data_IF_444423675428
#
_entry.id   IF_444423675428
#
_cell.length_a   1.000
_cell.length_b   1.000
_cell.length_c   1.000
_cell.angle_alpha   90.00
_cell.angle_beta   90.00
_cell.angle_gamma   90.00
#
_symmetry.space_group_name_H-M   'P 1'
#
loop_
_entity.id
_entity.type
_entity.pdbx_description
1 polymer ?
#
# COMPACT_ATOMS: atom_id res chain seq x y z
N UNK A 1 -16.84 -1.59 -8.03
CA UNK A 1 -18.43 -2.43 -8.65
C UNK A 1 -18.86 -0.84 -9.26
N UNK A 2 -18.82 0.28 -9.05
CA UNK A 2 -19.44 1.46 -9.35
C UNK A 2 -19.25 1.62 -10.90
N UNK A 3 -17.53 1.95 -10.89
CA UNK A 3 -16.73 2.09 -11.46
C UNK A 3 -17.40 1.00 -13.04
N UNK A 4 -16.76 0.03 -12.56
CA UNK A 4 -17.11 -1.20 -13.61
C UNK A 4 -18.12 -1.69 -14.15
N UNK A 5 -19.22 -1.06 -13.46
CA UNK A 5 -20.75 -1.28 -13.42
C UNK A 5 -21.00 -0.13 -14.82
N UNK A 6 -20.41 1.31 -14.31
CA UNK A 6 -20.57 2.15 -15.28
C UNK A 6 -19.93 2.35 -16.77
N UNK A 7 -18.77 1.84 -16.89
CA UNK A 7 -18.16 2.06 -18.19
C UNK A 7 -17.95 0.38 -18.38
N UNK A 8 -19.45 -0.74 -18.09
CA UNK A 8 -19.05 -2.14 -18.64
C UNK A 8 -18.08 -2.58 -18.69
N UNK A 9 -17.17 -2.49 -17.87
CA UNK A 9 -15.51 -3.08 -18.02
C UNK A 9 -15.55 -4.24 -18.28
N UNK A 10 -16.52 -5.03 -17.62
CA UNK A 10 -16.95 -6.60 -17.32
C UNK A 10 -16.76 -7.35 -18.42
N UNK A 11 -17.71 -6.44 -19.52
CA UNK A 11 -17.68 -7.49 -20.62
C UNK A 11 -16.46 -7.28 -21.22
N UNK A 12 -15.33 -6.86 -21.16
CA UNK A 12 -13.77 -7.24 -22.20
C UNK A 12 -13.14 -7.72 -20.77
N UNK A 13 -13.63 -8.07 -20.11
CA UNK A 13 -12.62 -9.10 -19.05
C UNK A 13 -12.81 -10.35 -19.10
N UNK A 14 -11.99 -11.15 -19.55
CA UNK A 14 -11.77 -12.85 -19.75
C UNK A 14 -11.73 -13.16 -18.04
N UNK A 15 -12.27 -12.96 -17.04
CA UNK A 15 -12.38 -13.63 -15.50
C UNK A 15 -11.63 -15.05 -15.49
N UNK A 16 -11.02 -15.35 -14.63
CA UNK A 16 -9.97 -16.61 -14.08
C UNK A 16 -9.51 -17.04 -15.50
N UNK A 17 -8.87 -16.04 -16.00
CA UNK A 17 -8.04 -16.50 -17.27
C UNK A 17 -6.66 -15.71 -16.57
N UNK A 18 -5.82 -17.25 -16.17
CA UNK A 18 -4.15 -16.48 -16.37
C UNK A 18 -3.58 -16.27 -17.61
N UNK A 19 -2.56 -15.49 -17.74
CA UNK A 19 -1.71 -15.54 -18.61
C UNK A 19 -0.72 -16.47 -18.09
N UNK A 20 -0.18 -17.22 -18.99
CA UNK A 20 1.10 -18.12 -19.38
C UNK A 20 2.64 -17.53 -19.71
N UNK A 21 2.42 -17.08 -20.94
CA UNK A 21 3.00 -16.55 -21.25
C UNK A 21 2.77 -15.46 -22.57
N UNK A 22 3.81 -14.63 -22.48
CA UNK A 22 3.62 -13.37 -24.45
C UNK A 22 5.15 -12.76 -24.95
N UNK A 23 4.59 -13.39 -26.22
CA UNK A 23 6.09 -13.42 -27.26
C UNK A 23 5.84 -12.50 -28.06
N UNK A 24 6.31 -11.83 -28.52
CA UNK A 24 6.44 -10.72 -29.66
C UNK A 24 7.24 -11.52 -30.58
N UNK A 25 6.28 -11.85 -31.64
CA UNK A 25 6.54 -11.95 -33.25
C UNK A 25 7.18 -10.85 -33.75
N UNK A 26 8.55 -10.81 -33.96
CA UNK A 26 8.79 -9.99 -35.14
C UNK A 26 8.86 -9.88 -36.44
N UNK A 27 8.62 -10.98 -36.81
CA UNK A 27 7.48 -11.41 -38.36
C UNK A 27 6.62 -11.10 -38.49
N UNK A 28 5.94 -10.89 -37.68
CA UNK A 28 4.21 -10.86 -37.81
C UNK A 28 4.35 -8.91 -37.02
N UNK A 29 4.99 -8.03 -36.39
CA UNK A 29 4.79 -7.32 -35.67
C UNK A 29 3.70 -7.42 -34.72
N UNK A 30 3.72 -8.72 -33.93
CA UNK A 30 2.37 -8.93 -32.84
C UNK A 30 2.85 -9.51 -31.24
N UNK A 31 1.93 -9.31 -30.77
CA UNK A 31 2.21 -9.98 -29.15
C UNK A 31 1.41 -11.64 -29.45
N UNK A 32 2.14 -12.44 -29.46
CA UNK A 32 1.14 -13.79 -28.77
C UNK A 32 1.24 -14.07 -27.64
N UNK A 33 0.11 -14.19 -27.07
CA UNK A 33 -0.45 -14.34 -25.53
C UNK A 33 -0.87 -15.58 -25.56
N UNK A 34 -0.54 -16.66 -24.88
CA UNK A 34 -1.09 -17.64 -24.28
C UNK A 34 -1.30 -17.78 -22.75
N UNK A 35 -2.89 -18.08 -22.48
CA UNK A 35 -3.09 -18.49 -21.17
C UNK A 35 -3.18 -19.84 -20.59
N UNK A 36 -2.82 -19.95 -19.23
CA UNK A 36 -3.13 -21.29 -18.77
C UNK A 36 -4.16 -22.39 -19.47
N UNK A 37 -4.99 -21.92 -19.74
CA UNK A 37 -5.79 -22.95 -20.11
C UNK A 37 -5.96 -23.43 -21.81
N UNK A 38 -4.71 -22.76 -22.56
CA UNK A 38 -4.44 -22.92 -23.29
C UNK A 38 -4.88 -21.90 -24.73
N UNK A 39 -5.49 -20.93 -24.59
CA UNK A 39 -6.25 -20.16 -25.08
C UNK A 39 -5.03 -18.97 -25.61
N UNK A 40 -5.08 -18.89 -26.99
CA UNK A 40 -4.22 -18.29 -27.92
C UNK A 40 -4.34 -16.65 -28.17
N UNK A 41 -3.92 -15.32 -27.81
CA UNK A 41 -4.66 -14.34 -28.68
C UNK A 41 -3.41 -13.42 -28.89
N UNK A 42 -3.73 -12.71 -30.17
CA UNK A 42 -2.52 -11.67 -30.98
C UNK A 42 -2.95 -10.28 -30.72
N UNK A 43 -2.14 -9.56 -30.41
CA UNK A 43 -2.17 -8.01 -30.09
C UNK A 43 -1.36 -7.31 -30.28
N UNK A 44 -1.27 -6.35 -31.28
CA UNK A 44 -0.45 -5.53 -31.90
C UNK A 44 0.58 -4.77 -30.23
N UNK A 45 -0.24 -4.46 -29.29
CA UNK A 45 -0.22 -3.93 -28.16
C UNK A 45 0.00 -4.53 -26.74
N UNK A 46 0.77 -4.83 -25.70
CA UNK A 46 0.19 -5.62 -24.74
C UNK A 46 0.77 -4.81 -23.30
N UNK A 47 -0.43 -4.39 -22.66
CA UNK A 47 0.02 -3.62 -21.74
C UNK A 47 -0.46 -4.57 -20.20
N UNK A 48 1.00 -4.44 -19.76
CA UNK A 48 1.21 -4.92 -18.56
C UNK A 48 0.50 -4.57 -17.27
N UNK A 49 -0.84 -4.50 -16.63
CA UNK A 49 -1.24 -3.80 -15.38
C UNK A 49 -1.14 -5.12 -14.44
N UNK A 50 -0.06 -6.00 -13.82
CA UNK A 50 -0.06 -7.03 -13.36
C UNK A 50 -0.09 -6.34 -11.73
N UNK A 51 0.41 -5.01 -11.84
CA UNK A 51 0.67 -5.02 -10.13
C UNK A 51 1.85 -5.41 -9.75
N UNK A 52 2.42 -4.65 -8.50
CA UNK A 52 3.11 -4.92 -8.09
C UNK A 52 3.76 -5.93 -6.89
N UNK A 53 2.49 -6.08 -6.64
CA UNK A 53 2.54 -6.80 -5.46
C UNK A 53 1.60 -8.24 -5.89
N UNK A 54 1.78 -8.71 -6.73
CA UNK A 54 0.57 -9.71 -7.15
C UNK A 54 1.03 -11.13 -6.69
N UNK A 55 2.12 -11.44 -6.81
CA UNK A 55 2.97 -12.43 -6.44
C UNK A 55 3.11 -12.56 -4.82
N UNK A 56 2.41 -13.40 -4.14
CA UNK A 56 2.85 -13.68 -2.98
C UNK A 56 4.17 -14.26 -2.75
N UNK A 57 5.02 -14.17 -1.63
CA UNK A 57 6.03 -14.96 -1.79
C UNK A 57 6.21 -15.47 0.04
N UNK A 58 6.19 -17.19 -0.13
CA UNK A 58 6.23 -17.64 0.97
C UNK A 58 7.46 -18.03 1.59
N UNK A 59 7.94 -17.18 2.59
CA UNK A 59 9.45 -17.56 3.44
C UNK A 59 9.51 -18.98 3.30
N UNK A 60 11.21 -19.07 2.72
CA UNK A 60 11.59 -20.30 3.33
C UNK A 60 12.03 -20.47 4.43
N UNK A 61 11.24 -20.91 5.35
CA UNK A 61 11.89 -21.31 6.58
C UNK A 61 11.73 -22.57 7.35
N UNK A 62 13.25 -23.21 7.73
CA UNK A 62 13.32 -24.71 7.98
C UNK A 62 12.44 -25.10 9.19
N UNK A 63 11.64 -26.04 8.83
CA UNK A 63 10.31 -26.80 9.77
C UNK A 63 9.29 -26.17 9.62
N UNK A 64 9.12 -25.59 9.03
CA UNK A 64 7.57 -24.59 8.43
C UNK A 64 6.74 -26.08 8.39
N UNK A 65 6.74 -26.84 7.35
CA UNK A 65 5.81 -27.85 7.00
C UNK A 65 5.75 -28.88 8.18
N UNK A 66 6.53 -28.98 8.82
CA UNK A 66 6.39 -29.97 10.36
C UNK A 66 5.69 -29.86 11.72
N UNK A 67 5.31 -28.18 11.44
CA UNK A 67 4.08 -27.01 12.12
C UNK A 67 2.84 -27.44 12.19
N UNK A 68 2.41 -27.67 13.02
CA UNK A 68 1.08 -28.64 13.21
C UNK A 68 -0.65 -27.47 13.10
N UNK A 69 0.23 -26.44 13.53
CA UNK A 69 -1.04 -25.28 13.48
C UNK A 69 -1.20 -24.56 12.48
N UNK A 70 -2.37 -23.57 12.32
CA UNK A 70 -2.52 -22.96 11.43
C UNK A 70 -1.62 -22.12 10.48
N UNK A 71 -1.19 -21.68 9.58
CA UNK A 71 -0.12 -20.56 8.60
C UNK A 71 -0.89 -20.35 7.84
N UNK A 72 -0.80 -18.75 8.01
CA UNK A 72 -1.30 -17.46 6.89
C UNK A 72 -0.47 -16.64 6.61
N UNK A 73 -0.31 -16.19 5.23
CA UNK A 73 0.13 -15.41 4.49
C UNK A 73 -0.13 -14.02 3.98
N UNK A 74 -0.27 -13.13 4.32
CA UNK A 74 -1.22 -11.56 4.24
C UNK A 74 -1.59 -11.76 2.39
N UNK A 75 -0.33 -11.63 1.94
CA UNK A 75 -0.51 -12.14 0.54
C UNK A 75 -1.78 -13.04 -0.20
N UNK A 76 -2.16 -13.90 0.79
CA UNK A 76 -2.88 -15.22 -0.02
C UNK A 76 -3.70 -15.32 1.50
N UNK A 77 -4.38 -14.07 2.07
CA UNK A 77 -5.13 -13.96 3.32
C UNK A 77 -6.57 -14.88 2.83
N UNK A 78 -7.42 -15.79 3.55
CA UNK A 78 -8.53 -16.77 2.84
C UNK A 78 -9.35 -14.91 2.95
N UNK A 79 -10.44 -15.61 2.32
CA UNK A 79 -11.66 -14.75 1.64
C UNK A 79 -12.64 -14.39 2.49
N UNK A 80 -13.05 -15.55 3.78
CA UNK A 80 -13.63 -15.62 4.67
C UNK A 80 -13.60 -15.31 5.91
N UNK A 81 -12.27 -14.42 5.84
CA UNK A 81 -11.42 -14.03 7.34
C UNK A 81 -10.72 -15.32 8.02
N UNK A 82 -10.04 -15.15 9.13
CA UNK A 82 -9.91 -15.92 10.37
C UNK A 82 -10.63 -15.63 11.52
N UNK A 83 -10.72 -16.64 12.18
CA UNK A 83 -11.11 -15.79 13.52
C UNK A 83 -9.60 -16.53 14.45
N UNK A 84 -9.73 -15.58 15.11
CA UNK A 84 -8.58 -15.45 16.06
C UNK A 84 -8.93 -15.55 17.66
N UNK A 85 -10.14 -15.64 17.71
CA UNK A 85 -10.83 -16.05 19.34
C UNK A 85 -10.11 -16.50 20.00
N UNK A 86 -9.21 -16.24 21.05
CA UNK A 86 -8.60 -17.19 22.36
C UNK A 86 -7.54 -18.19 21.91
N UNK A 87 -6.88 -17.65 20.64
CA UNK A 87 -5.50 -18.46 20.32
C UNK A 87 -4.53 -17.54 20.41
N UNK A 88 -3.16 -18.20 20.12
CA UNK A 88 -2.21 -17.90 20.25
C UNK A 88 -1.69 -17.77 19.30
N UNK A 89 -1.23 -16.33 18.71
CA UNK A 89 -0.92 -16.21 17.80
C UNK A 89 0.37 -15.49 17.44
N UNK A 90 1.42 -15.79 16.71
CA UNK A 90 2.84 -15.79 15.87
C UNK A 90 2.55 -14.72 15.06
N UNK A 91 3.15 -13.46 15.04
CA UNK A 91 3.02 -13.01 13.57
C UNK A 91 4.29 -12.72 13.13
N UNK A 92 5.49 -13.06 12.30
CA UNK A 92 6.44 -12.81 11.84
C UNK A 92 6.67 -11.89 10.63
N UNK A 93 7.56 -10.66 11.47
CA UNK A 93 7.53 -9.53 10.63
C UNK A 93 6.85 -8.14 11.12
N UNK A 94 7.12 -7.15 10.98
CA UNK A 94 6.55 -5.35 10.97
C UNK A 94 7.02 -4.88 9.95
N UNK A 95 6.39 -5.30 8.53
CA UNK A 95 6.35 -4.79 7.51
C UNK A 95 4.73 -4.32 7.58
N UNK A 96 4.42 -3.21 6.38
CA UNK A 96 3.59 -2.26 6.06
C UNK A 96 2.08 -3.14 6.63
N UNK A 97 1.97 -4.85 6.37
CA UNK A 97 0.65 -5.39 6.23
C UNK A 97 0.76 -5.98 7.63
N UNK A 98 1.80 -6.39 8.36
CA UNK A 98 1.89 -6.51 9.55
C UNK A 98 1.41 -5.21 11.26
N UNK A 99 1.83 -4.50 10.35
CA UNK A 99 1.61 -3.01 11.28
C UNK A 99 0.02 -3.19 11.24
N UNK A 100 -0.37 -3.32 10.07
CA UNK A 100 -1.75 -3.23 9.96
C UNK A 100 -3.04 -4.32 10.87
N UNK A 101 -2.16 -5.36 10.42
CA UNK A 101 -3.17 -6.48 11.33
C UNK A 101 -2.92 -6.89 12.45
N UNK A 102 -2.00 -6.75 13.35
CA UNK A 102 -1.72 -7.27 14.34
C UNK A 102 -2.08 -6.75 15.53
N UNK A 103 -2.95 -5.63 15.37
CA UNK A 103 -3.68 -4.33 16.26
C UNK A 103 -5.41 -5.20 16.05
N UNK A 104 -5.71 -5.23 14.98
CA UNK A 104 -6.89 -5.87 14.89
C UNK A 104 -6.56 -7.63 15.20
N UNK A 105 -5.74 -8.24 15.07
CA UNK A 105 -5.47 -9.83 15.71
C UNK A 105 -5.42 -10.33 17.18
N UNK A 106 -4.61 -8.85 18.15
CA UNK A 106 -4.76 -8.59 19.15
C UNK A 106 -6.18 -8.24 19.93
N UNK A 107 -7.01 -7.53 19.25
CA UNK A 107 -8.35 -7.58 19.84
C UNK A 107 -9.44 -8.81 19.91
N UNK A 108 -8.90 -9.88 19.28
CA UNK A 108 -9.47 -10.98 19.18
C UNK A 108 -9.00 -12.44 20.07
N UNK A 109 -7.34 -12.46 19.75
CA UNK A 109 -6.60 -13.30 20.09
C UNK A 109 -5.76 -13.57 21.95
N UNK A 110 -5.93 -14.40 22.31
CA UNK A 110 -5.64 -14.47 23.52
C UNK A 110 -3.94 -14.38 24.29
N UNK A 111 -3.27 -14.60 22.85
CA UNK A 111 -1.78 -14.08 22.71
C UNK A 111 -1.30 -13.21 21.47
N UNK A 112 -0.48 -12.50 20.87
CA UNK A 112 -0.10 -11.93 20.22
C UNK A 112 1.51 -11.81 20.67
N UNK A 113 2.06 -12.77 19.95
CA UNK A 113 3.91 -12.30 19.73
C UNK A 113 4.55 -11.95 18.45
N UNK A 114 4.82 -11.15 18.53
CA UNK A 114 5.87 -10.51 17.20
C UNK A 114 6.95 -10.59 17.40
N UNK A 115 7.56 -11.58 15.90
CA UNK A 115 8.96 -11.70 15.43
C UNK A 115 9.37 -10.44 14.75
N UNK A 116 10.71 -10.08 15.07
CA UNK A 116 10.93 -8.58 14.12
C UNK A 116 11.98 -9.16 14.17
N UNK A 117 12.95 -8.89 13.06
CA UNK A 117 14.23 -8.70 12.88
C UNK A 117 14.79 -7.46 12.75
N UNK A 118 14.46 -7.11 11.99
CA UNK A 118 14.57 -5.15 11.63
C UNK A 118 13.25 -4.73 12.39
N UNK A 119 13.19 -3.52 12.78
CA UNK A 119 12.47 -2.61 13.28
C UNK A 119 11.89 -1.24 12.33
N UNK A 120 10.88 -1.40 12.44
CA UNK A 120 10.57 -0.76 11.09
C UNK A 120 9.69 0.69 12.02
N UNK A 121 9.75 1.88 11.72
CA UNK A 121 9.01 3.25 11.82
C UNK A 121 7.69 3.43 11.70
N UNK A 122 7.06 3.26 12.38
CA UNK A 122 5.26 3.52 11.89
C UNK A 122 4.91 4.62 12.51
N UNK A 123 4.32 5.28 11.46
CA UNK A 123 3.35 6.62 12.42
C UNK A 123 1.99 6.76 12.35
N UNK A 124 1.10 7.62 13.18
CA UNK A 124 0.04 6.80 13.56
C UNK A 124 -0.80 7.46 12.42
N UNK A 125 -1.58 6.63 11.81
CA UNK A 125 -2.62 7.04 10.51
C UNK A 125 -4.21 7.61 10.81
N UNK A 126 -4.29 7.91 11.81
CA UNK A 126 -5.49 8.45 12.44
C UNK A 126 -6.79 8.70 11.78
N UNK A 127 -6.74 7.79 11.08
CA UNK A 127 -8.23 7.49 10.40
C UNK A 127 -9.47 7.62 10.92
N UNK A 128 -10.01 8.69 10.20
CA UNK A 128 -11.26 8.76 10.34
C UNK A 128 -12.76 8.69 9.73
N UNK A 129 -13.49 8.25 9.75
CA UNK A 129 -14.59 8.72 8.56
C UNK A 129 -14.59 10.14 7.98
N UNK A 130 -14.42 10.34 6.71
CA UNK A 130 -14.71 12.19 6.07
C UNK A 130 -15.70 12.20 6.52
N UNK A 131 -15.94 13.58 7.20
CA UNK A 131 -16.99 14.12 7.10
C UNK A 131 -17.48 14.92 6.17
N UNK A 132 -18.81 14.94 5.78
CA UNK A 132 -20.20 14.72 5.01
C UNK A 132 -19.26 16.38 4.12
N UNK A 133 -19.28 17.61 4.84
CA UNK A 133 -18.61 18.90 4.56
C UNK A 133 -17.31 19.01 3.85
N UNK A 134 -16.89 17.88 4.26
CA UNK A 134 -15.28 18.02 3.44
C UNK A 134 -15.60 17.22 2.58
N UNK A 135 -15.92 15.98 2.24
CA UNK A 135 -16.34 15.22 1.07
C UNK A 135 -17.12 15.68 -0.26
N UNK A 136 -18.07 17.38 0.30
CA UNK A 136 -18.90 18.02 -0.71
C UNK A 136 -17.93 19.20 -0.94
N UNK A 137 -16.82 19.43 -0.07
CA UNK A 137 -15.90 20.46 -0.77
C UNK A 137 -15.09 20.02 -1.58
N UNK A 138 -14.48 18.65 -1.64
CA UNK A 138 -13.76 18.35 -2.22
C UNK A 138 -14.72 18.20 -3.45
N UNK A 139 -15.53 17.30 -3.72
CA UNK A 139 -16.31 17.65 -5.08
C UNK A 139 -16.75 18.78 -5.54
N UNK A 140 -16.76 19.51 -4.60
CA UNK A 140 -17.27 21.05 -5.40
C UNK A 140 -16.08 21.81 -6.19
N UNK A 141 -15.00 21.22 -5.80
CA UNK A 141 -13.64 21.96 -6.50
C UNK A 141 -12.97 20.68 -6.67
N UNK A 142 -13.71 19.52 -7.35
CA UNK A 142 -12.78 18.78 -7.96
C UNK A 142 -11.67 18.24 -9.23
N UNK A 143 -12.25 19.72 -10.05
CA UNK A 143 -10.82 19.88 -10.81
C UNK A 143 -10.35 20.27 -10.63
N UNK A 144 -9.61 21.26 -9.49
CA UNK A 144 -8.97 22.12 -8.94
C UNK A 144 -7.88 21.16 -7.88
N UNK A 145 -8.38 20.37 -7.24
CA UNK A 145 -8.04 19.11 -6.72
C UNK A 145 -7.32 18.09 -7.32
N UNK A 146 -7.83 17.70 -8.59
CA UNK A 146 -7.00 16.77 -9.42
C UNK A 146 -5.86 17.44 -9.91
N UNK A 147 -5.81 19.16 -10.56
CA UNK A 147 -4.80 19.60 -11.18
C UNK A 147 -4.07 19.84 -10.13
N UNK A 148 -3.84 19.84 -8.56
CA UNK A 148 -2.93 20.08 -7.58
C UNK A 148 -2.30 18.87 -7.55
N UNK A 149 -3.01 17.76 -7.53
CA UNK A 149 -2.84 16.40 -7.40
C UNK A 149 -1.25 16.01 -8.46
N UNK A 150 -1.97 16.43 -9.86
CA UNK A 150 -0.88 15.59 -11.27
C UNK A 150 0.21 16.89 -10.94
N UNK A 151 0.41 17.90 -10.03
CA UNK A 151 1.45 18.30 -9.75
C UNK A 151 2.43 17.98 -8.47
N UNK A 152 1.81 17.07 -7.83
CA UNK A 152 2.43 16.15 -6.85
C UNK A 152 3.08 15.19 -6.66
N UNK A 153 4.52 15.19 -6.51
CA UNK A 153 5.30 13.78 -6.55
C UNK A 153 4.73 12.39 -6.20
N UNK A 154 3.87 12.60 -5.25
CA UNK A 154 2.91 11.55 -4.48
C UNK A 154 1.64 10.97 -5.18
N UNK A 155 1.09 12.17 -5.75
CA UNK A 155 -0.50 12.70 -6.50
C UNK A 155 -1.57 12.53 -5.36
N UNK A 156 -0.75 13.18 -4.04
CA UNK A 156 -1.92 13.71 -3.13
C UNK A 156 -1.65 15.30 -2.75
N UNK A 157 -3.21 15.80 -2.10
CA UNK A 157 -2.77 16.87 -2.31
C UNK A 157 -2.38 17.36 -0.67
N UNK A 158 -1.17 18.11 -1.12
CA UNK A 158 -0.17 18.53 0.17
C UNK A 158 0.58 19.85 0.14
N UNK A 159 0.90 20.74 0.98
CA UNK A 159 1.89 21.64 0.73
C UNK A 159 2.91 21.15 1.25
N UNK A 160 3.97 21.31 0.30
CA UNK A 160 5.33 21.19 0.32
C UNK A 160 6.04 22.51 0.96
N UNK A 161 6.66 22.48 2.02
CA UNK A 161 7.94 23.53 2.45
C UNK A 161 8.67 24.04 1.93
N UNK A 162 9.37 24.70 1.58
CA UNK A 162 10.54 25.26 0.61
C UNK A 162 11.42 25.88 2.03
N UNK A 163 11.36 25.62 3.28
CA UNK A 163 12.22 25.72 4.52
C UNK A 163 13.47 24.60 4.63
N UNK A 164 14.31 24.87 4.63
CA UNK A 164 14.86 23.75 5.50
C UNK A 164 14.91 23.96 6.92
N UNK A 165 15.12 22.50 7.53
CA UNK A 165 15.26 21.84 8.90
C UNK A 165 16.80 22.99 9.41
N UNK A 166 17.74 22.51 8.65
CA UNK A 166 19.29 23.13 8.81
C UNK A 166 18.77 24.36 9.26
N UNK A 167 18.09 25.58 8.87
CA UNK A 167 18.09 26.65 9.03
C UNK A 167 16.83 27.17 9.88
N UNK A 168 16.11 26.31 10.67
CA UNK A 168 14.89 26.91 11.50
C UNK A 168 15.48 26.54 12.80
N UNK A 169 14.94 27.28 13.73
CA UNK A 169 15.64 26.68 15.19
C UNK A 169 14.85 25.81 15.84
N UNK A 170 15.31 24.92 16.93
CA UNK A 170 15.15 24.03 17.40
C UNK A 170 13.61 23.94 17.87
N UNK A 171 13.21 25.18 18.23
CA UNK A 171 11.33 25.21 18.99
C UNK A 171 10.74 24.94 17.79
N UNK A 172 10.81 25.72 16.41
CA UNK A 172 10.26 25.38 14.94
C UNK A 172 10.62 24.30 14.83
N UNK A 173 11.23 23.54 14.07
CA UNK A 173 11.59 22.33 14.08
C UNK A 173 10.46 21.29 15.17
N UNK A 174 10.58 21.41 16.41
CA UNK A 174 9.94 20.85 16.99
C UNK A 174 8.40 20.58 16.75
N UNK A 175 8.18 22.28 17.00
CA UNK A 175 6.41 22.42 16.10
C UNK A 175 6.17 21.93 15.00
N UNK A 176 6.96 21.83 13.97
CA UNK A 176 6.17 21.27 13.08
C UNK A 176 6.51 19.84 12.77
N UNK A 177 7.34 19.06 13.48
CA UNK A 177 7.19 17.54 13.55
C UNK A 177 6.05 17.45 14.06
N UNK A 178 5.57 17.40 15.69
CA UNK A 178 4.11 17.99 16.18
C UNK A 178 3.37 17.98 15.25
N UNK A 179 3.18 18.95 14.98
CA UNK A 179 2.07 19.10 13.99
C UNK A 179 2.15 18.17 12.51
N UNK A 180 3.15 17.89 11.99
CA UNK A 180 3.11 17.07 11.17
C UNK A 180 2.53 15.20 11.62
N UNK A 181 2.92 15.44 12.77
CA UNK A 181 2.72 13.87 13.68
C UNK A 181 0.93 13.79 14.00
N UNK A 182 0.57 15.05 14.16
CA UNK A 182 -0.92 14.84 15.11
C UNK A 182 -1.98 14.98 13.62
N UNK A 183 -0.91 15.31 12.35
CA UNK A 183 -1.63 15.17 11.22
C UNK A 183 -2.44 13.92 10.79
N UNK A 184 -1.51 12.88 11.39
CA UNK A 184 -1.69 11.42 10.84
C UNK A 184 -1.03 10.97 9.70
N UNK A 185 -0.91 12.11 8.37
CA UNK A 185 -0.25 11.98 7.58
C UNK A 185 1.09 11.55 6.89
N UNK A 186 1.75 10.75 7.00
CA UNK A 186 2.87 10.37 6.64
C UNK A 186 3.23 11.96 5.49
N UNK A 187 2.83 12.13 4.38
CA UNK A 187 3.59 13.13 3.70
C UNK A 187 3.42 14.82 4.31
N UNK A 188 2.60 14.62 5.55
CA UNK A 188 2.75 16.07 6.58
C UNK A 188 3.79 15.91 7.42
N UNK A 189 4.42 14.67 7.54
CA UNK A 189 5.57 14.79 8.42
C UNK A 189 6.86 14.95 7.70
N UNK A 190 7.04 13.99 6.35
CA UNK A 190 7.77 14.24 5.65
C UNK A 190 8.14 15.70 4.46
N UNK A 191 7.40 16.29 4.84
CA UNK A 191 7.03 17.36 3.80
C UNK A 191 7.40 19.00 5.26
N UNK A 192 7.42 18.94 5.99
CA UNK A 192 7.95 19.86 6.64
C UNK A 192 8.66 20.80 6.54
N UNK A 193 10.08 20.31 6.23
CA UNK A 193 11.15 20.95 5.49
C UNK A 193 11.19 20.16 4.41
N UNK A 194 12.04 21.00 3.01
CA UNK A 194 12.91 20.74 2.14
C UNK A 194 13.76 19.87 1.79
N UNK A 195 14.15 19.61 2.94
CA UNK A 195 15.79 18.75 2.98
C UNK A 195 15.87 17.77 4.05
N UNK A 196 14.75 17.50 4.74
CA UNK A 196 14.62 16.04 5.21
C UNK A 196 14.48 14.84 4.57
N UNK A 197 14.99 14.13 3.32
CA UNK A 197 15.20 13.22 2.65
C UNK A 197 16.60 13.68 2.14
N UNK A 198 17.33 14.80 2.56
CA UNK A 198 18.62 14.68 1.51
C UNK A 198 19.85 14.86 2.66
N UNK A 199 19.72 15.62 3.49
CA UNK A 199 20.55 15.76 4.75
C UNK A 199 20.55 15.08 5.78
N UNK A 200 21.25 14.69 6.48
CA UNK A 200 21.40 13.84 7.85
C UNK A 200 21.33 14.93 8.90
N UNK A 201 20.30 15.74 8.99
CA UNK A 201 19.78 16.61 10.14
C UNK A 201 19.59 15.93 11.15
N UNK A 202 20.86 15.75 12.05
CA UNK A 202 20.01 14.97 13.35
C UNK A 202 18.65 15.97 13.91
N UNK A 203 18.16 14.92 14.10
CA UNK A 203 16.39 14.97 14.85
C UNK A 203 16.80 14.55 16.18
N UNK A 204 16.47 15.73 16.61
CA UNK A 204 16.64 15.74 18.49
C UNK A 204 14.97 14.65 19.02
N UNK A 205 15.59 13.64 19.41
CA UNK A 205 14.70 12.77 20.04
C UNK A 205 13.93 13.40 21.22
#
# INVERSE_FOLDING_TARGET
>A
QHIADRFDLKSDIAFNTSVASAHFDDDADEWLVTTQCGRRVRAQHLVMATGVLSASKTPDIAGRESYKGSTYTTGLWPKEGVDFTGKRVAVIGTGSSAVQAIPLIAEEAAEVVVYQRTATFTTPALNHKLAQDDADAIKANYSDYRAKQRLNVLGVVNERSMDRAIDATPEERSRRFTDGWESGILPGMLFQFADLRLDRVPVPW
#
